data_IF_264885428491
#
_entry.id   IF_264885428491
#
_cell.length_a   1.000
_cell.length_b   1.000
_cell.length_c   1.000
_cell.angle_alpha   90.00
_cell.angle_beta   90.00
_cell.angle_gamma   90.00
#
_symmetry.space_group_name_H-M   'P 1'
#
loop_
_entity.id
_entity.type
_entity.pdbx_description
1 polymer ?
#
# COMPACT_ATOMS: atom_id res chain seq x y z
N UNK A 1 -49.64 -4.34 -14.42
CA UNK A 1 -48.32 -4.76 -14.48
C UNK A 1 -47.77 -3.96 -13.53
N UNK A 2 -47.03 -4.04 -12.82
CA UNK A 2 -45.79 -3.14 -11.78
C UNK A 2 -44.65 -2.91 -12.96
N UNK A 3 -43.96 -1.85 -13.20
CA UNK A 3 -42.84 -2.23 -14.06
C UNK A 3 -41.24 -2.24 -12.72
N UNK A 4 -40.84 -3.30 -12.67
CA UNK A 4 -39.27 -3.34 -11.78
C UNK A 4 -38.50 -2.52 -12.07
N UNK A 5 -38.54 -1.46 -11.77
CA UNK A 5 -37.29 -0.85 -11.80
C UNK A 5 -35.65 -1.57 -11.68
N UNK A 6 -35.50 -2.19 -12.44
CA UNK A 6 -33.69 -2.89 -11.92
C UNK A 6 -32.45 -1.42 -11.92
N UNK A 7 -32.87 -0.92 -10.56
CA UNK A 7 -31.30 -0.09 -10.45
C UNK A 7 -29.64 -1.60 -10.62
N UNK A 8 -29.65 -0.64 -11.79
CA UNK A 8 -27.94 -1.16 -12.18
C UNK A 8 -26.80 -0.98 -11.09
N UNK A 9 -26.48 -1.52 -9.76
CA UNK A 9 -25.66 -1.60 -9.46
C UNK A 9 -24.08 -1.66 -9.93
N UNK A 10 -23.94 -0.85 -10.99
CA UNK A 10 -22.17 -0.58 -11.26
C UNK A 10 -21.48 0.55 -10.61
N UNK A 11 -20.71 0.20 -9.12
CA UNK A 11 -19.53 1.33 -9.07
C UNK A 11 -18.48 0.58 -7.98
N UNK A 12 -19.16 0.17 -6.97
CA UNK A 12 -18.20 -0.25 -5.46
C UNK A 12 -17.19 -1.40 -5.41
N UNK A 13 -17.79 -2.45 -6.18
CA UNK A 13 -16.45 -3.58 -6.59
C UNK A 13 -14.96 -2.86 -7.47
N UNK A 14 -14.96 -2.11 -8.73
CA UNK A 14 -14.42 -1.20 -9.33
C UNK A 14 -13.64 -0.36 -8.96
N UNK A 15 -14.52 0.57 -7.92
CA UNK A 15 -13.72 1.43 -6.96
C UNK A 15 -12.74 0.92 -6.07
N UNK A 16 -12.98 0.07 -5.56
CA UNK A 16 -12.29 -0.33 -4.49
C UNK A 16 -11.07 -1.45 -5.07
N UNK A 17 -11.33 -2.04 -6.39
CA UNK A 17 -10.48 -2.53 -7.08
C UNK A 17 -9.04 -1.41 -7.43
N UNK A 18 -9.58 -0.22 -7.94
CA UNK A 18 -8.88 0.86 -8.28
C UNK A 18 -8.23 1.28 -7.63
N UNK A 19 -8.57 1.49 -6.46
CA UNK A 19 -8.17 1.75 -4.84
C UNK A 19 -7.01 0.43 -4.35
N UNK A 20 -7.14 -0.76 -4.64
CA UNK A 20 -5.82 -1.50 -4.15
C UNK A 20 -5.08 -1.60 -5.08
N UNK A 21 -5.23 -1.24 -6.77
CA UNK A 21 -4.26 -1.17 -7.61
C UNK A 21 -3.42 -0.21 -7.41
N UNK A 22 -3.72 1.00 -7.28
CA UNK A 22 -3.57 2.00 -7.23
C UNK A 22 -2.01 2.01 -5.53
N UNK A 23 -2.77 1.01 -4.71
CA UNK A 23 -1.58 1.16 -3.27
C UNK A 23 -0.82 -0.36 -3.52
N UNK A 24 -0.80 -0.76 -4.42
CA UNK A 24 0.09 -1.76 -5.24
C UNK A 24 1.30 -1.43 -6.22
N UNK A 25 0.71 -0.37 -6.63
CA UNK A 25 1.51 0.53 -7.55
C UNK A 25 2.06 1.18 -7.09
N UNK A 26 2.50 1.46 -5.54
CA UNK A 26 2.66 2.38 -4.44
C UNK A 26 4.23 1.69 -3.84
N UNK A 27 5.23 2.48 -3.85
CA UNK A 27 6.68 1.53 -2.88
C UNK A 27 5.77 1.86 -1.67
N UNK A 28 6.93 1.20 -1.10
CA UNK A 28 6.37 0.80 0.31
C UNK A 28 6.88 2.47 1.70
N UNK A 29 7.85 3.52 0.83
CA UNK A 29 8.46 4.29 1.03
C UNK A 29 7.08 5.19 0.52
N UNK A 30 6.26 5.30 -0.67
CA UNK A 30 5.16 5.75 -0.24
C UNK A 30 4.11 5.69 0.30
N UNK A 31 4.03 4.24 0.75
CA UNK A 31 2.67 3.55 1.76
C UNK A 31 2.63 4.42 2.65
N UNK A 32 4.35 4.37 3.78
CA UNK A 32 4.37 5.30 4.97
C UNK A 32 4.40 6.57 4.92
N UNK A 33 4.86 7.11 3.93
CA UNK A 33 4.53 9.08 4.03
C UNK A 33 2.52 8.86 3.97
N UNK A 34 2.46 8.30 3.04
CA UNK A 34 0.63 8.27 3.00
C UNK A 34 -0.01 8.08 4.54
N UNK A 35 0.89 7.06 5.24
CA UNK A 35 -0.49 6.46 6.40
C UNK A 35 0.58 7.06 7.31
N UNK A 36 1.00 8.02 7.32
CA UNK A 36 2.15 9.07 8.53
C UNK A 36 1.42 10.13 8.20
N UNK A 37 0.66 10.72 7.26
CA UNK A 37 -0.47 12.02 6.97
C UNK A 37 -1.95 11.99 7.43
N UNK A 38 -1.87 10.20 7.22
CA UNK A 38 -3.50 9.64 7.43
C UNK A 38 -3.99 9.80 8.93
N UNK A 39 -5.30 9.86 9.28
CA UNK A 39 -5.82 9.29 10.40
C UNK A 39 -5.43 8.04 11.32
N UNK A 40 -4.54 7.39 10.33
CA UNK A 40 -4.46 6.01 11.54
C UNK A 40 -3.49 6.06 12.82
N UNK A 41 -4.33 5.57 13.64
CA UNK A 41 -4.24 6.28 15.30
C UNK A 41 -2.29 5.24 15.23
N UNK A 42 -1.38 6.27 16.39
CA UNK A 42 -0.19 6.36 16.80
C UNK A 42 0.13 5.07 17.62
N UNK A 43 -1.34 4.52 18.29
CA UNK A 43 -1.22 3.03 19.20
C UNK A 43 -1.86 1.75 18.19
N UNK A 44 -1.81 2.40 16.96
CA UNK A 44 -2.82 1.29 16.24
C UNK A 44 -1.43 -0.22 16.07
N UNK A 45 -2.53 -1.62 16.46
CA UNK A 45 -1.84 -3.02 16.65
C UNK A 45 -2.76 -3.36 14.93
N UNK A 46 -1.99 -4.63 14.55
CA UNK A 46 -2.37 -4.87 13.27
C UNK A 46 -3.85 -6.32 14.10
N UNK A 47 -4.47 -6.54 13.45
CA UNK A 47 -5.67 -7.30 13.60
C UNK A 47 -6.17 -8.02 12.66
N UNK A 48 -6.80 -9.36 12.91
CA UNK A 48 -7.48 -9.92 11.62
C UNK A 48 -8.56 -9.14 11.18
N UNK A 49 -8.39 -8.42 9.38
CA UNK A 49 -9.81 -8.05 8.78
C UNK A 49 -9.35 -6.46 8.32
N UNK A 50 -8.12 -5.95 8.76
CA UNK A 50 -8.02 -4.61 8.99
C UNK A 50 -7.31 -3.97 7.64
N UNK A 51 -6.91 -5.18 6.94
CA UNK A 51 -6.49 -4.50 5.36
C UNK A 51 -7.20 -3.29 4.54
N UNK A 52 -8.54 -3.61 4.90
CA UNK A 52 -8.97 -2.45 3.97
C UNK A 52 -9.34 -0.95 4.21
N UNK A 53 -8.94 -1.38 6.07
CA UNK A 53 -9.06 0.26 6.46
C UNK A 53 -7.07 0.72 6.78
N UNK A 54 -6.52 -0.37 6.70
CA UNK A 54 -5.32 0.09 6.52
C UNK A 54 -4.85 1.05 4.95
N UNK A 55 -5.51 0.43 3.48
CA UNK A 55 -5.77 0.72 2.89
C UNK A 55 -6.05 1.77 2.53
N UNK A 56 -7.22 1.98 3.06
CA UNK A 56 -8.06 3.36 3.06
C UNK A 56 -7.65 4.61 3.83
N UNK A 57 -6.35 4.47 4.66
CA UNK A 57 -5.78 5.12 5.35
C UNK A 57 -4.63 5.83 4.40
N UNK A 58 -4.04 5.00 3.66
CA UNK A 58 -3.06 5.27 2.56
C UNK A 58 -3.58 5.86 1.75
N UNK A 59 -4.93 5.78 0.93
CA UNK A 59 -6.02 6.57 0.14
C UNK A 59 -6.18 8.13 0.84
N UNK A 60 -6.22 7.85 2.14
CA UNK A 60 -6.75 9.34 2.98
C UNK A 60 -5.46 9.92 2.70
N UNK A 61 -4.01 9.79 2.90
CA UNK A 61 -3.00 10.04 3.34
C UNK A 61 -2.52 10.42 1.68
N UNK A 62 -2.96 10.19 1.46
CA UNK A 62 -2.60 10.76 -0.43
C UNK A 62 -3.73 11.91 -0.61
N UNK A 63 -4.79 11.59 -0.28
CA UNK A 63 -5.47 13.00 -0.65
C UNK A 63 -5.64 13.87 -0.33
N UNK A 64 -5.05 13.91 1.50
CA UNK A 64 -4.31 15.02 1.90
C UNK A 64 -2.86 15.94 1.40
N UNK A 65 -1.99 14.91 0.63
CA UNK A 65 -1.16 15.28 0.53
C UNK A 65 -0.73 16.16 -0.94
N UNK A 66 -1.50 14.81 -2.01
CA UNK A 66 -1.77 15.13 -2.86
C UNK A 66 -0.61 13.90 -3.23
N UNK A 67 -0.66 13.08 -4.70
CA UNK A 67 -0.18 11.85 -5.17
C UNK A 67 1.36 12.76 -5.62
N UNK A 68 1.53 14.06 -5.87
CA UNK A 68 2.95 14.05 -6.54
C UNK A 68 3.96 14.27 -5.08
N UNK A 69 3.38 14.77 -3.98
CA UNK A 69 4.28 14.96 -2.40
C UNK A 69 4.43 13.69 -2.39
N UNK A 70 3.74 12.74 -1.85
CA UNK A 70 3.59 11.28 -1.75
C UNK A 70 4.84 10.81 -2.11
N UNK A 71 4.72 11.12 -4.04
CA UNK A 71 6.15 10.29 -4.39
C UNK A 71 7.44 10.92 -4.40
N UNK A 72 7.37 12.21 -4.25
CA UNK A 72 9.00 13.24 -3.68
C UNK A 72 9.16 12.44 -2.88
N UNK A 73 8.18 12.49 -1.65
CA UNK A 73 8.77 12.29 -0.25
C UNK A 73 9.35 10.90 -0.20
N UNK A 74 8.48 9.67 -1.23
CA UNK A 74 8.48 7.98 -0.84
C UNK A 74 10.10 8.17 -1.62
N UNK A 75 10.20 8.79 -2.48
CA UNK A 75 11.69 8.66 -3.27
C UNK A 75 13.05 9.05 -1.78
N UNK A 76 12.66 10.47 -1.10
CA UNK A 76 13.84 10.81 -0.14
C UNK A 76 13.75 9.99 0.77
N UNK A 77 12.01 9.56 1.30
CA UNK A 77 12.24 8.40 2.41
C UNK A 77 12.76 6.71 1.81
N UNK A 78 13.09 6.51 0.47
CA UNK A 78 13.75 5.59 0.34
C UNK A 78 14.98 5.84 -0.06
N UNK A 79 15.48 6.94 -0.56
CA UNK A 79 16.80 7.16 -0.17
C UNK A 79 17.55 7.34 1.16
N UNK A 80 16.86 7.72 2.14
CA UNK A 80 17.22 7.54 3.80
C UNK A 80 17.38 6.14 4.08
N UNK A 81 16.48 5.43 3.58
CA UNK A 81 16.51 3.62 4.15
C UNK A 81 17.86 3.13 3.43
N UNK A 82 17.94 3.46 2.74
CA UNK A 82 19.35 2.47 1.79
C UNK A 82 20.61 3.41 2.71
N UNK A 83 20.84 4.76 2.93
CA UNK A 83 21.54 5.16 3.45
C UNK A 83 21.96 4.78 4.88
N UNK A 84 20.66 4.95 5.84
CA UNK A 84 20.46 4.37 6.51
C UNK A 84 21.17 2.37 6.90
N UNK A 85 20.68 2.01 5.66
CA UNK A 85 21.47 0.58 5.62
C UNK A 85 22.76 0.24 6.07
N UNK A 86 23.06 1.37 4.94
CA UNK A 86 25.03 1.11 4.58
C UNK A 86 25.67 2.14 5.82
N UNK A 87 25.27 2.72 6.96
CA UNK A 87 25.41 3.46 7.94
C UNK A 87 25.70 4.88 7.54
N UNK A 88 25.87 5.37 6.09
CA UNK A 88 25.84 6.38 5.67
C UNK A 88 25.18 7.66 5.62
N UNK A 89 24.38 7.58 6.75
CA UNK A 89 23.10 9.18 6.09
C UNK A 89 23.82 10.46 6.99
N UNK A 90 23.79 11.36 6.10
CA UNK A 90 24.74 12.86 5.91
C UNK A 90 23.61 13.16 7.06
N UNK A 91 24.28 14.29 8.03
CA UNK A 91 23.59 15.02 8.79
C UNK A 91 22.40 15.79 8.25
N UNK A 92 22.01 15.77 7.07
CA UNK A 92 21.49 16.65 6.33
C UNK A 92 20.74 16.40 6.11
N UNK A 93 20.61 14.80 5.79
CA UNK A 93 19.35 14.08 5.46
C UNK A 93 18.62 13.89 6.79
N UNK A 94 19.51 13.21 7.64
CA UNK A 94 18.60 13.03 9.05
C UNK A 94 18.16 14.55 9.83
N UNK A 95 18.27 15.42 8.92
CA UNK A 95 17.60 16.92 9.91
C UNK A 95 16.27 16.85 9.02
N UNK A 96 16.42 16.52 8.06
CA UNK A 96 15.38 16.60 6.84
C UNK A 96 14.22 15.67 7.25
N UNK A 97 14.66 14.20 7.57
CA UNK A 97 13.66 13.28 7.84
C UNK A 97 12.99 13.82 9.33
N UNK A 98 13.99 14.27 10.25
CA UNK A 98 13.42 14.73 11.38
C UNK A 98 11.85 15.85 11.80
N UNK A 99 12.78 16.44 10.73
CA UNK A 99 11.53 17.80 9.95
C UNK A 99 10.25 17.33 9.39
N UNK A 100 10.38 16.32 8.47
CA UNK A 100 9.68 15.48 8.00
C UNK A 100 8.42 14.83 8.65
N UNK A 101 8.79 13.85 9.39
CA UNK A 101 8.59 12.98 10.58
C UNK A 101 9.04 13.36 12.23
N UNK A 102 8.17 14.11 12.57
CA UNK A 102 8.78 14.53 14.13
C UNK A 102 8.24 13.84 14.88
N UNK A 103 7.01 12.93 14.70
CA UNK A 103 7.09 11.81 15.95
C UNK A 103 7.66 11.11 15.68
N UNK A 104 8.38 10.18 16.18
CA UNK A 104 9.12 8.99 15.95
C UNK A 104 8.00 8.07 16.03
N UNK A 105 7.08 7.56 17.57
CA UNK A 105 6.53 6.80 17.70
C UNK A 105 5.50 6.65 17.11
N UNK A 106 5.00 7.60 16.63
CA UNK A 106 3.63 7.60 14.95
C UNK A 106 4.36 6.99 13.80
N UNK A 107 6.30 7.50 13.27
CA UNK A 107 6.92 6.82 12.42
C UNK A 107 7.38 5.06 12.59
N UNK A 108 7.27 4.62 14.26
CA UNK A 108 7.39 3.52 14.51
C UNK A 108 6.35 2.82 14.21
N UNK A 109 5.02 2.86 14.23
CA UNK A 109 3.81 2.41 13.74
C UNK A 109 3.60 2.46 12.51
N UNK A 110 3.88 3.36 11.88
CA UNK A 110 3.70 3.04 10.36
C UNK A 110 4.27 2.68 9.45
N UNK A 111 5.36 2.15 9.85
CA UNK A 111 6.55 1.66 9.47
C UNK A 111 5.81 -0.10 9.48
N UNK A 112 5.84 0.01 10.84
CA UNK A 112 5.40 -1.98 11.35
C UNK A 112 3.66 -2.19 10.65
N UNK A 113 3.01 -1.09 10.62
CA UNK A 113 1.60 -1.16 9.37
C UNK A 113 1.74 -1.57 8.59
N UNK A 114 2.93 -0.56 7.31
CA UNK A 114 3.43 -0.74 6.54
C UNK A 114 4.23 -2.09 5.49
N UNK A 115 4.68 -2.24 6.70
CA UNK A 115 5.43 -3.71 6.39
C UNK A 115 4.60 -5.08 6.56
N UNK A 116 3.71 -5.32 7.36
CA UNK A 116 2.63 -6.06 7.19
C UNK A 116 1.78 -5.69 6.34
N UNK A 117 1.26 -4.50 6.39
CA UNK A 117 0.28 -4.22 4.39
C UNK A 117 1.18 -5.16 3.38
N UNK A 118 2.40 -4.90 3.53
CA UNK A 118 3.38 -5.11 1.89
C UNK A 118 3.23 -6.67 1.86
N UNK A 119 3.19 -7.68 3.07
CA UNK A 119 3.34 -8.98 2.94
C UNK A 119 1.46 -9.29 2.98
N UNK A 120 1.08 -8.53 3.44
CA UNK A 120 -0.84 -8.51 2.87
C UNK A 120 -0.77 -8.73 1.31
N UNK A 121 -0.21 -7.51 0.80
CA UNK A 121 -0.82 -7.16 -0.43
C UNK A 121 -0.08 -8.43 -1.12
N UNK A 122 1.16 -9.08 -0.81
CA UNK A 122 1.82 -10.30 -1.80
C UNK A 122 1.16 -11.29 -2.32
N UNK A 123 -0.13 -10.96 -1.03
CA UNK A 123 -1.65 -12.13 -1.58
C UNK A 123 -2.56 -11.46 -2.59
N UNK A 124 -1.72 -10.56 -3.15
CA UNK A 124 -2.40 -9.89 -4.35
C UNK A 124 -2.15 -9.59 -5.65
N UNK A 125 -0.48 -9.99 -5.50
CA UNK A 125 0.51 -9.31 -6.41
C UNK A 125 0.35 -11.03 -7.42
N UNK A 126 0.06 -11.13 -8.78
CA UNK A 126 -0.09 -12.20 -9.48
C UNK A 126 1.09 -13.12 -9.21
N UNK A 127 1.47 -14.11 -9.29
CA UNK A 127 2.50 -15.25 -9.53
C UNK A 127 2.67 -15.40 -10.70
N UNK A 128 3.60 -15.17 -11.28
CA UNK A 128 3.72 -15.75 -12.92
C UNK A 128 4.54 -16.79 -12.86
N UNK A 129 4.16 -17.47 -13.56
CA UNK A 129 5.37 -18.82 -13.46
C UNK A 129 5.15 -19.16 -14.94
N UNK A 130 6.31 -20.26 -15.29
CA UNK A 130 5.93 -21.50 -16.62
C UNK A 130 5.65 -22.59 -15.90
N UNK A 131 4.14 -23.00 -16.29
CA UNK A 131 3.79 -24.38 -16.06
C UNK A 131 4.55 -24.95 -16.93
N UNK A 132 4.54 -26.57 -16.31
CA UNK A 132 5.00 -27.90 -16.82
C UNK A 132 4.78 -28.08 -18.55
N UNK A 133 4.07 -27.42 -18.87
CA UNK A 133 3.50 -27.60 -20.61
C UNK A 133 4.09 -26.61 -21.51
N UNK A 134 5.47 -25.62 -21.02
CA UNK A 134 5.77 -24.26 -21.45
C UNK A 134 5.32 -22.97 -21.83
N UNK A 135 3.89 -23.13 -21.40
CA UNK A 135 2.93 -21.80 -21.27
C UNK A 135 2.85 -21.29 -19.96
N UNK A 136 3.71 -19.32 -20.17
CA UNK A 136 3.79 -18.59 -19.56
C UNK A 136 2.15 -18.39 -18.70
N UNK A 137 2.12 -18.58 -17.57
CA UNK A 137 0.63 -18.11 -16.96
C UNK A 137 0.71 -17.06 -15.47
N UNK A 138 -0.27 -16.27 -15.87
CA UNK A 138 -0.53 -15.49 -14.78
C UNK A 138 -1.60 -15.78 -13.58
N UNK A 139 -0.96 -16.28 -12.61
CA UNK A 139 -1.86 -16.50 -11.12
C UNK A 139 -2.44 -16.06 -10.26
N UNK A 140 -3.40 -15.58 -9.81
CA UNK A 140 -3.70 -15.23 -8.65
C UNK A 140 -3.84 -16.13 -7.18
N UNK A 141 -3.25 -15.91 -6.36
CA UNK A 141 -3.35 -16.66 -5.33
C UNK A 141 -4.52 -15.95 -4.08
N UNK A 142 -5.35 -17.00 -4.09
CA UNK A 142 -6.44 -16.10 -2.91
C UNK A 142 -6.39 -17.53 -1.92
N UNK A 143 -5.44 -17.16 -0.51
CA UNK A 143 -4.75 -18.67 0.07
C UNK A 143 -4.40 -19.42 -0.24
N UNK A 144 -5.05 -20.78 -0.12
CA UNK A 144 -5.01 -22.21 -0.70
C UNK A 144 -5.74 -22.17 -2.15
N UNK A 145 -6.59 -21.19 -2.55
CA UNK A 145 -6.87 -21.85 -4.28
C UNK A 145 -6.21 -20.59 -5.21
N UNK A 146 -5.69 -21.02 -6.45
CA UNK A 146 -5.23 -20.68 -7.23
C UNK A 146 -6.31 -20.39 -8.96
N UNK A 147 -6.47 -18.90 -8.91
CA UNK A 147 -7.02 -18.79 -9.79
C UNK A 147 -6.10 -18.07 -11.50
N UNK A 148 -6.46 -18.44 -12.28
CA UNK A 148 -5.62 -18.46 -13.20
C UNK A 148 -6.44 -17.38 -14.08
N UNK A 149 -5.81 -15.92 -14.21
CA UNK A 149 -6.09 -15.30 -14.60
C UNK A 149 -5.31 -14.90 -16.36
N UNK A 150 -6.42 -15.01 -16.85
CA UNK A 150 -6.21 -14.71 -18.80
C UNK A 150 -5.70 -13.77 -19.15
N UNK A 151 -4.73 -13.90 -19.80
CA UNK A 151 -4.42 -12.91 -20.80
C UNK A 151 -5.25 -12.48 -21.42
#
# INVERSE_FOLDING_TARGET
MPATLLATRPSSDSAAEHVLLTVLRMTGAERSVALYASDMPTDFSWSRGVTPQVIAWVMQGVDRLGFDDVYRSGIEVQHYRVLRLTAQVPAETRRWLRGRFPDRVRLGCVERANAMLTFRLGDHEPVSGYVGDDTFRVYRAYGDDVDEVGV
#
